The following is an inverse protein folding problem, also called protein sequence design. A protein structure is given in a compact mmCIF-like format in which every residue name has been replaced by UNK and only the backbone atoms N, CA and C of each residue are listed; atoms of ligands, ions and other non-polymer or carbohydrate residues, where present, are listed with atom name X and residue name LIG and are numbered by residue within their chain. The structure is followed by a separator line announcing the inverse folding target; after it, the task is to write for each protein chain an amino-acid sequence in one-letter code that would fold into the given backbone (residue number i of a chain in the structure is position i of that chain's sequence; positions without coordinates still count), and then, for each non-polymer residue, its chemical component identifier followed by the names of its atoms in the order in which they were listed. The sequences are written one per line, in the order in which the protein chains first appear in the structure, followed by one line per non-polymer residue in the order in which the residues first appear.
data_IF_504147006834
#
_entry.id   IF_504147006834
#
_cell.length_a   1.000
_cell.length_b   1.000
_cell.length_c   1.000
_cell.angle_alpha   90.00
_cell.angle_beta   90.00
_cell.angle_gamma   90.00
#
_symmetry.space_group_name_H-M   'P 1'
#
loop_
_entity.id
_entity.type
_entity.pdbx_description
1 polymer ?
#
# COMPACT_ATOMS: atom_id res chain seq x y z
N UNK A 1 5.53 43.76 -14.36
CA UNK A 1 6.93 42.61 -14.19
C UNK A 1 6.13 42.08 -12.59
N UNK A 2 6.28 40.41 -13.34
CA UNK A 2 5.76 39.78 -11.85
C UNK A 2 6.56 39.95 -10.25
N UNK A 3 6.85 40.19 -9.32
CA UNK A 3 7.22 40.25 -8.43
C UNK A 3 8.22 38.90 -8.15
N UNK A 4 9.15 39.09 -7.26
CA UNK A 4 9.98 37.51 -6.94
C UNK A 4 9.03 36.68 -5.82
N UNK A 5 8.32 37.82 -5.24
CA UNK A 5 7.32 37.09 -4.06
C UNK A 5 6.32 36.16 -5.08
N UNK A 6 5.69 36.44 -5.99
CA UNK A 6 4.98 35.36 -6.83
C UNK A 6 5.04 34.58 -7.27
N UNK A 7 6.78 34.03 -7.92
CA UNK A 7 7.27 32.97 -7.81
C UNK A 7 7.87 32.20 -6.62
N UNK A 8 7.62 32.61 -5.65
CA UNK A 8 7.72 31.80 -4.15
C UNK A 8 6.20 31.48 -3.86
N UNK A 9 5.75 31.97 -4.46
CA UNK A 9 4.16 31.37 -3.41
C UNK A 9 3.40 30.07 -4.64
N UNK A 10 4.34 30.40 -6.43
CA UNK A 10 3.91 29.75 -7.15
C UNK A 10 4.32 28.15 -6.81
N UNK A 11 5.87 28.67 -6.42
CA UNK A 11 6.65 27.34 -6.28
C UNK A 11 6.64 26.58 -4.47
N UNK A 12 6.10 27.32 -3.64
CA UNK A 12 5.69 26.79 -2.97
C UNK A 12 4.29 26.10 -2.59
N UNK A 13 3.23 26.93 -3.41
CA UNK A 13 2.15 25.98 -4.33
C UNK A 13 2.46 24.68 -5.17
N UNK A 14 3.31 24.31 -5.93
CA UNK A 14 3.79 23.88 -6.86
C UNK A 14 4.36 22.54 -6.07
N UNK A 15 5.25 22.80 -4.76
CA UNK A 15 5.83 21.75 -3.83
C UNK A 15 4.52 20.47 -3.38
N UNK A 16 4.26 21.48 -2.89
CA UNK A 16 2.40 21.47 -2.31
C UNK A 16 1.60 20.15 -2.74
N UNK A 17 1.70 20.66 -3.93
CA UNK A 17 1.18 19.57 -5.05
C UNK A 17 1.85 18.37 -5.72
N UNK A 18 3.25 18.49 -5.41
CA UNK A 18 3.38 17.18 -5.96
C UNK A 18 3.42 16.69 -4.96
N UNK A 19 4.41 17.21 -3.73
CA UNK A 19 4.09 16.05 -2.36
C UNK A 19 2.99 15.66 -1.91
N UNK A 20 1.29 15.72 -2.41
CA UNK A 20 0.17 15.23 -2.08
C UNK A 20 0.33 14.16 -3.30
N UNK A 21 0.81 14.30 -4.31
CA UNK A 21 0.30 13.29 -5.34
C UNK A 21 1.35 12.63 -5.54
N UNK A 22 2.55 12.54 -5.01
CA UNK A 22 3.09 11.28 -4.38
C UNK A 22 2.77 10.76 -3.31
N UNK A 23 2.48 11.62 -2.28
CA UNK A 23 2.10 10.75 -1.12
C UNK A 23 0.53 9.69 -1.48
N UNK A 24 0.07 9.86 -2.40
CA UNK A 24 -1.49 9.88 -2.80
C UNK A 24 -0.50 8.23 -3.61
N UNK A 25 0.14 8.66 -4.30
CA UNK A 25 1.22 7.55 -5.55
C UNK A 25 1.00 6.15 -4.64
N UNK A 26 2.40 6.60 -2.97
CA UNK A 26 2.65 5.81 -2.40
C UNK A 26 1.94 4.86 -1.45
N UNK A 27 0.67 5.61 -1.19
CA UNK A 27 -0.35 5.11 -0.64
C UNK A 27 -1.10 3.71 -1.75
N UNK A 28 -1.19 4.24 -2.73
CA UNK A 28 -1.81 3.01 -3.78
C UNK A 28 -0.91 2.06 -3.39
N UNK A 29 0.42 2.29 -3.64
CA UNK A 29 1.20 0.83 -3.49
C UNK A 29 1.31 0.09 -2.16
N UNK A 30 1.19 0.94 -1.31
CA UNK A 30 1.39 0.52 0.35
C UNK A 30 -0.10 -0.11 0.57
N UNK A 31 -0.88 -0.16 -0.09
CA UNK A 31 -2.35 -0.85 -0.10
C UNK A 31 -1.97 -2.38 -0.58
N UNK A 32 -1.61 -2.38 -1.80
CA UNK A 32 -1.92 -3.39 -2.41
C UNK A 32 -0.55 -4.67 -2.05
N UNK A 33 0.39 -4.13 -1.46
CA UNK A 33 1.32 -4.57 -0.87
C UNK A 33 1.22 -5.02 0.69
N UNK A 34 0.38 -4.08 1.13
CA UNK A 34 0.00 -4.69 2.69
C UNK A 34 -1.46 -5.54 3.06
N UNK A 35 -1.59 -5.73 1.68
CA UNK A 35 -3.18 -6.26 1.67
C UNK A 35 -2.58 -7.66 1.22
N UNK A 36 -2.07 -8.19 0.60
CA UNK A 36 -1.50 -9.89 0.17
C UNK A 36 -0.86 -9.86 1.86
N UNK A 37 0.19 -9.54 2.64
CA UNK A 37 0.53 -9.48 3.94
C UNK A 37 -0.35 -10.14 4.69
N UNK A 38 -1.31 -8.68 5.32
CA UNK A 38 -2.24 -9.42 5.70
C UNK A 38 -3.39 -10.36 5.88
N UNK A 39 -3.52 -10.14 4.65
CA UNK A 39 -4.92 -11.44 3.90
C UNK A 39 -4.03 -12.60 4.16
N UNK A 40 -3.03 -12.76 4.28
CA UNK A 40 -1.69 -14.39 3.94
C UNK A 40 -2.03 -14.91 6.05
N UNK A 41 -1.93 -13.88 6.76
CA UNK A 41 -1.64 -13.91 8.15
C UNK A 41 -3.33 -14.17 8.36
N UNK A 42 -4.33 -13.18 8.63
CA UNK A 42 -5.19 -13.35 8.96
C UNK A 42 -6.69 -13.26 8.30
N UNK A 43 -6.65 -13.26 7.29
CA UNK A 43 -7.28 -13.43 6.31
C UNK A 43 -7.90 -12.20 5.39
N UNK A 44 -8.81 -12.25 4.76
CA UNK A 44 -9.41 -11.57 4.05
C UNK A 44 -9.79 -10.23 4.56
N UNK A 45 -10.78 -10.65 5.39
CA UNK A 45 -11.79 -9.21 6.37
C UNK A 45 -10.77 -8.21 7.24
N UNK A 46 -9.74 -9.23 8.20
CA UNK A 46 -8.97 -8.34 8.74
C UNK A 46 -7.55 -7.16 7.87
N UNK A 47 -7.35 -7.96 6.89
CA UNK A 47 -6.56 -7.54 5.84
C UNK A 47 -7.00 -6.64 5.02
N UNK A 48 -8.35 -5.86 4.45
CA UNK A 48 -9.50 -4.71 4.14
C UNK A 48 -9.38 -4.11 5.45
N UNK A 49 -9.36 -4.37 6.29
CA UNK A 49 -9.60 -3.36 7.62
C UNK A 49 -8.31 -2.57 7.67
N UNK A 50 -6.92 -3.71 8.48
CA UNK A 50 -5.48 -3.19 8.31
C UNK A 50 -5.44 -2.05 7.73
N UNK A 51 -5.47 -2.32 6.22
CA UNK A 51 -4.88 -1.25 4.99
C UNK A 51 -6.12 -0.12 5.23
N UNK A 52 -7.53 -0.34 5.21
CA UNK A 52 -8.01 1.15 5.29
C UNK A 52 -7.69 1.77 6.53
N UNK A 53 -6.91 1.60 7.57
CA UNK A 53 -7.00 1.71 9.17
C UNK A 53 -5.42 2.62 8.55
N UNK A 54 -4.54 1.85 8.48
CA UNK A 54 -3.17 2.53 8.57
C UNK A 54 -3.09 3.53 7.23
N UNK A 55 -3.84 3.05 5.92
CA UNK A 55 -3.45 4.24 5.10
C UNK A 55 -4.27 5.41 5.78
N UNK A 56 -5.89 5.34 5.90
CA UNK A 56 -6.56 6.60 6.42
C UNK A 56 -5.90 7.23 7.76
N UNK A 57 -4.88 6.85 8.32
CA UNK A 57 -4.13 7.60 9.34
C UNK A 57 -2.90 7.59 9.22
N UNK A 58 -2.01 7.55 8.05
CA UNK A 58 -1.00 8.13 7.18
C UNK A 58 -1.59 9.22 6.69
N UNK A 59 -2.78 9.33 5.75
CA UNK A 59 -3.08 10.18 5.46
C UNK A 59 -3.73 11.27 6.07
N UNK A 60 -3.74 10.91 7.70
CA UNK A 60 -4.57 12.13 8.57
C UNK A 60 -3.21 12.20 9.25
N UNK A 61 -2.37 11.62 9.27
CA UNK A 61 -1.55 12.41 9.87
C UNK A 61 -0.25 13.62 9.04
N UNK A 62 -0.03 13.44 7.69
CA UNK A 62 0.09 13.84 6.71
C UNK A 62 -0.29 15.29 6.40
N UNK A 63 -1.62 15.26 6.42
CA UNK A 63 -3.04 16.17 6.58
C UNK A 63 -2.50 16.99 7.85
N UNK A 64 -2.12 16.54 9.18
CA UNK A 64 -2.21 17.16 10.61
C UNK A 64 -0.78 17.92 9.89
N UNK A 65 0.37 17.62 9.89
CA UNK A 65 1.50 17.90 9.60
C UNK A 65 1.45 19.33 8.35
N UNK A 66 0.67 19.74 7.74
CA UNK A 66 0.35 20.78 6.86
C UNK A 66 -0.77 21.72 7.72
N UNK A 67 -1.69 21.33 8.58
CA UNK A 67 -2.56 22.40 8.60
C UNK A 67 -2.69 22.90 10.13
N UNK A 68 -1.71 22.10 11.08
CA UNK A 68 -1.69 22.16 12.98
C UNK A 68 -0.35 22.49 13.05
N UNK A 69 -0.89 23.55 14.30
CA UNK A 69 0.65 23.90 15.09
C UNK A 69 1.95 22.91 15.54
N UNK A 70 3.25 23.57 15.82
CA UNK A 70 4.20 22.74 16.34
C UNK A 70 3.61 21.46 17.35
N UNK A 71 2.92 22.02 18.23
CA UNK A 71 2.36 20.84 19.12
C UNK A 71 2.38 19.69 18.73
N UNK A 72 0.94 19.70 17.66
CA UNK A 72 0.53 18.48 17.08
C UNK A 72 1.45 17.74 15.91
N UNK A 73 2.48 18.88 15.09
CA UNK A 73 3.14 18.23 14.69
C UNK A 73 4.04 17.15 14.89
N UNK A 74 4.74 17.69 16.62
CA UNK A 74 5.54 17.17 17.24
C UNK A 74 4.97 15.50 17.46
N UNK A 75 3.80 15.17 17.74
CA UNK A 75 2.99 13.92 17.82
C UNK A 75 2.54 13.11 16.20
N UNK A 76 2.41 13.74 15.59
CA UNK A 76 2.35 13.49 14.15
C UNK A 76 3.29 12.84 13.44
N UNK A 77 4.55 13.38 13.46
CA UNK A 77 6.19 13.04 13.06
C UNK A 77 5.98 11.79 13.78
N UNK A 78 6.09 10.97 14.94
CA UNK A 78 6.18 9.67 15.40
C UNK A 78 4.95 8.46 15.02
N UNK A 79 3.83 9.41 14.82
CA UNK A 79 3.09 7.74 14.87
C UNK A 79 2.78 7.88 13.35
N UNK A 80 3.27 9.16 12.38
CA UNK A 80 3.50 8.95 10.73
C UNK A 80 4.72 7.89 10.81
N UNK A 81 5.83 8.24 11.62
CA UNK A 81 7.41 7.08 11.20
C UNK A 81 6.71 5.86 11.71
N UNK A 82 5.73 5.64 12.69
CA UNK A 82 5.57 4.34 12.90
C UNK A 82 4.45 3.30 12.36
N UNK A 83 3.75 3.55 11.68
CA UNK A 83 2.43 3.30 10.60
C UNK A 83 3.62 3.28 9.67
N UNK A 84 4.22 4.16 8.87
CA UNK A 84 4.89 4.08 7.83
C UNK A 84 5.68 3.02 8.17
N UNK A 85 6.94 2.96 9.33
CA UNK A 85 7.43 1.53 9.35
C UNK A 85 6.70 0.20 9.32
N UNK A 86 5.60 0.12 9.56
CA UNK A 86 4.87 -1.03 9.79
C UNK A 86 4.41 -1.34 8.13
N UNK A 87 4.19 -0.11 7.51
CA UNK A 87 3.53 -0.66 5.94
C UNK A 87 4.96 -0.75 5.08
N UNK A 88 5.91 -0.41 5.97
CA UNK A 88 7.14 -0.56 5.07
C UNK A 88 7.63 -2.09 4.53
N UNK A 89 7.56 -2.61 6.09
CA UNK A 89 7.86 -4.10 7.01
C UNK A 89 6.81 -5.05 6.03
N UNK A 90 5.63 -4.76 6.53
CA UNK A 90 4.74 -5.42 5.64
C UNK A 90 4.45 -5.66 3.70
N UNK A 91 5.16 -4.82 3.50
CA UNK A 91 5.57 -4.44 1.77
C UNK A 91 6.96 -5.69 1.30
N UNK A 92 7.86 -5.53 2.65
CA UNK A 92 8.85 -6.04 2.19
C UNK A 92 8.74 -7.62 2.61
N UNK A 93 7.99 -8.27 3.40
CA UNK A 93 7.89 -9.41 3.37
C UNK A 93 6.67 -9.92 2.82
N UNK A 94 5.72 -9.45 1.84
CA UNK A 94 4.91 -9.41 0.84
C UNK A 94 5.89 -9.78 0.10
N UNK A 95 6.93 -9.21 -0.40
CA UNK A 95 7.59 -9.02 -1.48
C UNK A 95 8.53 -10.16 -1.54
N UNK A 96 9.60 -10.73 -0.36
CA UNK A 96 10.04 -12.01 -0.18
C UNK A 96 9.14 -13.04 -0.33
N UNK A 97 7.72 -12.97 0.32
CA UNK A 97 6.72 -14.17 0.20
C UNK A 97 6.40 -14.26 -1.33
N UNK A 98 6.21 -12.63 -2.54
CA UNK A 98 6.25 -12.93 -3.96
C UNK A 98 7.43 -13.99 -4.62
N UNK A 99 8.62 -13.38 -4.14
CA UNK A 99 10.08 -14.02 -4.49
C UNK A 99 10.20 -15.68 -3.91
N UNK A 100 9.81 -15.85 -3.05
CA UNK A 100 9.74 -17.41 -2.52
C UNK A 100 8.66 -18.15 -3.29
N UNK A 101 7.89 -18.04 -3.61
CA UNK A 101 6.47 -18.58 -4.23
C UNK A 101 6.73 -18.27 -5.63
N UNK A 102 7.09 -17.39 -6.39
CA UNK A 102 8.23 -17.53 -7.33
C UNK A 102 8.94 -18.86 -8.04
N UNK A 103 10.23 -18.66 -6.76
CA UNK A 103 11.32 -19.40 -7.01
C UNK A 103 10.78 -20.83 -6.32
N UNK A 104 9.09 -20.93 -5.50
CA UNK A 104 8.89 -22.25 -5.44
C UNK A 104 8.36 -22.58 -6.85
N UNK A 105 7.46 -21.98 -7.58
CA UNK A 105 7.20 -22.12 -8.79
C UNK A 105 7.90 -23.12 -9.78
N UNK A 106 9.33 -22.37 -9.93
CA UNK A 106 10.29 -22.37 -10.89
C UNK A 106 11.11 -23.55 -10.02
N UNK A 107 10.78 -23.92 -9.20
CA UNK A 107 11.45 -25.60 -8.32
C UNK A 107 11.00 -26.49 -8.19
N UNK A 108 9.93 -26.70 -8.72
CA UNK A 108 8.55 -26.96 -8.11
C UNK A 108 8.92 -28.77 -7.71
N UNK A 109 9.10 -29.02 -6.10
CA UNK A 109 9.84 -30.09 -6.44
C UNK A 109 8.37 -31.36 -6.49
N UNK A 110 7.56 -30.90 -6.85
CA UNK A 110 6.45 -31.91 -7.01
C UNK A 110 6.64 -31.96 -9.07
N UNK A 111 6.84 -31.24 -9.34
CA UNK A 111 7.07 -31.42 -11.14
C UNK A 111 8.58 -32.80 -11.40
N UNK A 112 9.47 -32.45 -9.98
CA UNK A 112 11.13 -33.08 -10.50
C UNK A 112 10.52 -34.50 -9.81
N UNK A 113 9.39 -34.29 -8.86
CA UNK A 113 9.06 -36.04 -8.31
C UNK A 113 8.01 -36.64 -9.39
N UNK A 114 7.47 -35.53 -10.06
CA UNK A 114 6.68 -36.36 -10.97
C UNK A 114 7.77 -37.10 -12.00
N UNK A 115 8.35 -36.28 -12.31
CA UNK A 115 9.52 -36.74 -13.73
C UNK A 115 10.36 -37.77 -13.48
N UNK A 116 10.94 -37.67 -12.02
CA UNK A 116 11.61 -38.87 -11.06
C UNK A 116 10.87 -40.45 -11.42
N UNK A 117 9.45 -40.39 -10.40
CA UNK A 117 8.73 -41.14 -10.68
C UNK A 117 7.93 -41.60 -12.51
N UNK A 118 8.04 -40.79 -13.22
CA UNK A 118 8.23 -41.18 -15.11
C UNK A 118 9.32 -42.28 -15.25
N UNK A 119 10.20 -41.15 -15.01
CA UNK A 119 11.43 -41.68 -15.14
C UNK A 119 11.88 -43.12 -14.85
N UNK A 120 11.32 -43.52 -13.53
CA UNK A 120 11.79 -44.53 -12.48
C UNK A 120 10.71 -45.82 -13.60
N UNK A 121 9.07 -45.60 -13.59
CA UNK A 121 8.41 -46.17 -14.55
C UNK A 121 8.99 -46.86 -15.95
N UNK A 122 9.09 -45.67 -16.39
CA UNK A 122 9.97 -46.05 -18.01
C UNK A 122 11.18 -46.99 -17.62
N UNK A 123 11.67 -47.01 -17.06
CA UNK A 123 13.56 -47.72 -17.09
C UNK A 123 12.72 -48.78 -16.24
N UNK A 124 11.64 -49.35 -15.55
CA UNK A 124 11.71 -50.54 -15.03
C UNK A 124 11.05 -51.08 -15.82
N UNK A 125 9.85 -50.59 -17.29
CA UNK A 125 9.60 -51.22 -18.21
C UNK A 125 10.46 -51.65 -18.98
N UNK A 126 11.55 -50.60 -19.57
CA UNK A 126 12.06 -50.85 -20.91
C UNK A 126 12.69 -52.46 -20.22
N UNK A 127 13.27 -52.39 -18.52
CA UNK A 127 14.12 -52.98 -18.66
C UNK A 127 13.64 -54.64 -18.56
N UNK A 128 12.18 -54.94 -18.17
CA UNK A 128 11.17 -56.10 -18.29
C UNK A 128 11.57 -56.38 -19.58
N UNK A 129 10.63 -55.01 -20.76
CA UNK A 129 10.55 -56.14 -22.20
C UNK A 129 12.25 -56.12 -22.89
N UNK A 130 13.52 -55.41 -21.82
CA UNK A 130 14.48 -56.06 -22.61
C UNK A 130 14.79 -57.26 -22.53
N UNK A 131 14.66 -57.77 -21.67
CA UNK A 131 14.85 -59.18 -20.55
C UNK A 131 14.12 -60.03 -21.53
N UNK A 132 12.74 -59.68 -21.68
CA UNK A 132 11.82 -60.56 -22.77
C UNK A 132 12.15 -60.63 -23.94
N UNK A 133 13.21 -59.74 -24.52
CA UNK A 133 13.41 -59.59 -26.09
C UNK A 133 14.69 -60.50 -25.45
N UNK A 134 15.86 -60.29 -24.84
CA UNK A 134 16.43 -61.36 -24.79
C UNK A 134 16.18 -62.64 -24.81
N UNK A 135 15.04 -63.15 -24.11
CA UNK A 135 14.65 -64.57 -23.85
C UNK A 135 14.80 -64.63 -25.51
N UNK A 136 13.44 -64.22 -26.28
CA UNK A 136 13.25 -64.06 -27.72
C UNK A 136 14.54 -64.84 -28.35
N UNK A 137 15.67 -63.46 -28.75
CA UNK A 137 17.13 -63.77 -29.35
C UNK A 137 17.72 -65.57 -28.92
N UNK A 138 17.59 -65.35 -27.66
CA UNK A 138 17.96 -66.94 -27.31
C UNK A 138 17.36 -68.13 -27.65
N UNK A 139 15.42 -68.20 -27.98
CA UNK A 139 15.28 -69.06 -28.87
C UNK A 139 14.80 -69.03 -29.80
N UNK A 140 15.29 -67.90 -31.04
CA UNK A 140 15.65 -67.31 -32.15
C UNK A 140 17.13 -68.27 -32.37
N UNK A 141 18.31 -67.74 -31.59
CA UNK A 141 19.17 -68.76 -31.93
C UNK A 141 19.16 -70.48 -31.84
N UNK A 142 18.22 -70.83 -31.36
CA UNK A 142 17.76 -72.28 -31.16
C UNK A 142 17.22 -72.49 -32.29
N UNK A 143 16.36 -72.03 -32.84
CA UNK A 143 15.65 -72.34 -33.99
C UNK A 143 16.77 -72.22 -35.40
N UNK A 144 17.57 -71.28 -35.07
CA UNK A 144 18.35 -70.99 -36.54
C UNK A 144 19.98 -72.16 -36.43
N UNK A 145 19.85 -72.22 -35.28
CA UNK A 145 20.89 -73.44 -35.32
C UNK A 145 20.04 -74.70 -35.51
N UNK A 146 19.12 -75.26 -35.55
CA UNK A 146 17.94 -75.92 -35.93
C UNK A 146 17.98 -76.23 -37.10
N UNK A 147 17.37 -74.43 -38.22
CA UNK A 147 17.76 -74.76 -39.54
C UNK A 147 18.78 -75.21 -40.02
N UNK A 148 20.10 -74.76 -39.76
CA UNK A 148 21.08 -74.51 -39.98
C UNK A 148 21.89 -76.33 -40.02
N UNK A 149 21.41 -77.19 -39.34
CA UNK A 149 21.24 -78.49 -39.11
C UNK A 149 20.06 -79.35 -40.70
N UNK A 150 19.16 -78.70 -40.19
CA UNK A 150 17.99 -78.99 -41.25
C UNK A 150 17.71 -77.94 -42.09
N UNK A 151 17.62 -77.38 -43.01
CA UNK A 151 17.26 -76.26 -43.51
C UNK A 151 16.36 -76.74 -44.83
N UNK A 152 15.62 -77.52 -44.88
CA UNK A 152 14.16 -77.80 -45.60
C UNK A 152 13.26 -77.88 -44.67
N UNK A 153 13.54 -77.90 -43.18
CA UNK A 153 12.72 -78.03 -42.11
C UNK A 153 11.50 -76.36 -42.46
N UNK A 154 10.16 -76.74 -42.17
CA UNK A 154 9.04 -76.19 -42.73
C UNK A 154 8.76 -75.75 -40.69
N UNK A 155 9.04 -76.32 -40.14
CA UNK A 155 8.67 -76.43 -38.64
C UNK A 155 9.88 -75.49 -38.20
N UNK A 156 11.33 -75.37 -38.31
CA UNK A 156 11.87 -74.26 -38.08
C UNK A 156 11.67 -73.27 -38.31
N UNK A 157 11.79 -72.60 -39.59
CA UNK A 157 11.12 -71.60 -40.51
C UNK A 157 10.33 -70.78 -39.92
N UNK A 158 9.01 -71.30 -39.60
CA UNK A 158 7.77 -70.85 -39.33
C UNK A 158 7.89 -70.13 -37.89
N UNK A 159 8.54 -71.09 -36.97
CA UNK A 159 8.76 -71.01 -35.08
C UNK A 159 9.72 -69.57 -35.51
N UNK A 160 10.96 -69.66 -36.41
CA UNK A 160 11.79 -68.43 -36.29
C UNK A 160 10.98 -67.34 -37.03
N UNK A 161 10.41 -67.35 -37.30
CA UNK A 161 9.63 -66.40 -38.25
C UNK A 161 8.22 -65.50 -36.64
N UNK A 162 7.93 -66.69 -36.53
CA UNK A 162 7.08 -66.08 -35.52
C UNK A 162 7.30 -65.44 -34.12
N UNK A 163 8.71 -66.23 -33.98
CA UNK A 163 9.63 -65.58 -32.76
C UNK A 163 10.24 -64.04 -33.17
N UNK A 164 10.65 -63.99 -34.11
CA UNK A 164 10.96 -62.72 -34.70
C UNK A 164 10.02 -61.72 -34.91
N UNK A 165 8.85 -61.79 -35.68
CA UNK A 165 7.33 -61.00 -35.57
C UNK A 165 7.01 -60.89 -33.94
N UNK A 166 7.56 -61.56 -33.36
CA UNK A 166 6.76 -61.22 -31.93
C UNK A 166 8.10 -60.07 -31.31
N UNK A 167 9.30 -60.76 -31.26
CA UNK A 167 10.52 -59.71 -30.83
C UNK A 167 9.87 -58.40 -31.53
N UNK A 168 9.64 -58.42 -32.90
CA UNK A 168 10.08 -56.96 -33.50
C UNK A 168 8.49 -56.29 -32.51
N UNK A 169 7.77 -56.50 -32.70
CA UNK A 169 6.50 -56.41 -31.89
C UNK A 169 6.81 -55.45 -30.31
N UNK A 170 7.17 -56.53 -29.76
CA UNK A 170 7.77 -56.15 -28.51
C UNK A 170 9.04 -54.81 -28.70
N UNK A 171 9.59 -54.71 -29.17
CA UNK A 171 10.19 -54.13 -29.58
C UNK A 171 9.65 -52.11 -29.61
N UNK A 172 8.85 -52.37 -30.46
CA UNK A 172 7.88 -51.20 -31.24
C UNK A 172 7.03 -50.85 -29.63
N UNK A 173 6.53 -51.59 -29.21
CA UNK A 173 5.82 -51.81 -27.92
C UNK A 173 6.46 -50.74 -26.89
N UNK A 174 8.13 -51.70 -26.47
CA UNK A 174 8.78 -50.74 -26.05
C UNK A 174 9.12 -49.01 -26.28
N UNK A 175 9.60 -48.92 -27.72
CA UNK A 175 10.10 -47.46 -27.79
C UNK A 175 8.25 -46.75 -27.35
N UNK A 176 7.22 -47.17 -28.16
CA UNK A 176 6.07 -46.58 -28.16
C UNK A 176 5.29 -45.82 -26.86
N UNK A 177 5.77 -47.03 -25.65
CA UNK A 177 5.75 -46.16 -23.88
C UNK A 177 6.76 -45.33 -23.96
N UNK A 178 8.05 -45.66 -23.99
CA UNK A 178 9.07 -45.00 -24.13
C UNK A 178 8.91 -43.28 -24.83
N UNK A 179 8.41 -43.31 -25.37
CA UNK A 179 8.26 -41.82 -26.54
C UNK A 179 6.36 -41.10 -25.73
N UNK A 180 5.27 -42.40 -25.32
CA UNK A 180 4.68 -41.21 -24.45
C UNK A 180 4.53 -40.38 -23.39
N UNK A 181 4.53 -39.06 -23.83
CA UNK A 181 4.03 -38.11 -22.83
C UNK A 181 2.89 -38.04 -22.21
N UNK A 182 2.84 -38.06 -20.73
CA UNK A 182 1.32 -37.98 -19.90
C UNK A 182 1.20 -36.37 -20.07
N UNK A 183 0.14 -36.44 -20.93
CA UNK A 183 -0.26 -34.70 -21.24
C UNK A 183 -1.65 -33.86 -19.82
N UNK A 184 -2.31 -34.56 -19.45
CA UNK A 184 -3.05 -34.11 -18.83
C UNK A 184 -3.19 -34.36 -17.13
N UNK A 185 -3.14 -36.06 -17.29
CA UNK A 185 -3.14 -36.00 -15.83
C UNK A 185 -1.96 -37.09 -15.16
N UNK A 186 -0.79 -36.59 -14.79
CA UNK A 186 0.30 -37.04 -14.73
C UNK A 186 -0.27 -37.97 -13.66
N UNK A 187 -0.11 -38.03 -12.54
CA UNK A 187 -1.15 -38.55 -11.10
C UNK A 187 -1.62 -40.00 -11.62
N UNK A 188 -2.74 -39.77 -12.37
CA UNK A 188 -3.67 -41.13 -12.61
C UNK A 188 -2.52 -42.15 -13.65
N UNK A 189 -1.90 -41.24 -14.52
CA UNK A 189 -0.82 -41.93 -15.31
C UNK A 189 0.34 -42.81 -14.56
N UNK A 190 0.70 -42.49 -13.83
CA UNK A 190 1.55 -43.11 -12.41
C UNK A 190 1.20 -43.89 -11.67
N UNK A 191 0.00 -43.78 -11.27
CA UNK A 191 -0.60 -44.78 -10.50
C UNK A 191 -1.15 -45.90 -11.29
N UNK A 192 -1.62 -45.85 -12.89
CA UNK A 192 -1.57 -46.70 -13.72
C UNK A 192 -0.55 -47.82 -13.80
N UNK A 193 0.49 -47.06 -14.48
CA UNK A 193 1.39 -47.54 -14.75
C UNK A 193 2.59 -48.13 -13.99
N UNK A 194 2.69 -47.85 -12.35
CA UNK A 194 3.30 -48.66 -11.14
C UNK A 194 1.99 -49.52 -10.81
N UNK A 195 1.16 -49.61 -11.04
CA UNK A 195 0.35 -50.99 -10.48
C UNK A 195 0.01 -51.80 -11.43
N UNK A 196 0.53 -51.23 -12.50
CA UNK A 196 0.92 -52.18 -13.92
C UNK A 196 2.17 -52.94 -13.79
N UNK A 197 3.47 -52.48 -13.10
CA UNK A 197 4.68 -52.77 -12.94
C UNK A 197 4.54 -53.40 -11.42
N UNK A 198 3.77 -53.72 -10.50
CA UNK A 198 3.60 -54.38 -9.27
C UNK A 198 4.93 -52.88 -8.67
N UNK A 199 5.08 -51.54 -8.67
CA UNK A 199 5.51 -50.85 -7.75
C UNK A 199 4.68 -50.18 -6.81
N UNK A 200 5.39 -50.34 -5.95
CA UNK A 200 4.75 -49.37 -4.73
C UNK A 200 5.14 -48.46 -4.36
N UNK A 201 4.61 -46.90 -4.85
CA UNK A 201 4.59 -45.88 -4.84
C UNK A 201 4.05 -44.89 -3.53
N UNK A 202 4.19 -44.05 -3.05
CA UNK A 202 3.39 -43.29 -1.70
C UNK A 202 2.45 -42.53 -2.57
N UNK A 203 1.54 -41.92 -2.22
CA UNK A 203 0.25 -41.01 -2.68
C UNK A 203 0.96 -39.80 -3.37
N UNK A 204 1.10 -38.98 -4.10
CA UNK A 204 1.32 -37.53 -4.48
C UNK A 204 -0.04 -37.01 -3.36
N UNK A 205 0.36 -36.33 -2.47
CA UNK A 205 0.05 -35.62 -1.66
C UNK A 205 -0.36 -33.88 -2.53
N UNK A 206 -1.72 -33.32 -2.54
CA UNK A 206 -1.75 -32.56 -3.32
C UNK A 206 -2.13 -31.32 -2.83
N UNK A 207 -1.53 -31.10 -1.75
CA UNK A 207 -2.36 -29.98 -0.41
C UNK A 207 -1.64 -28.21 -0.89
N UNK A 208 -2.75 -27.53 -1.19
CA UNK A 208 -2.61 -26.24 -1.71
C UNK A 208 -1.73 -25.44 -0.77
N UNK A 209 0.12 -25.37 -1.72
CA UNK A 209 1.15 -24.78 -1.35
C UNK A 209 0.93 -23.09 -1.08
N UNK A 210 0.28 -22.73 -1.20
CA UNK A 210 0.23 -21.29 -0.85
C UNK A 210 -0.32 -20.59 -0.03
N UNK A 211 -0.48 -20.84 1.33
CA UNK A 211 -0.46 -20.76 2.74
C UNK A 211 0.95 -20.71 3.36
N UNK A 212 1.95 -22.12 2.96
CA UNK A 212 3.11 -22.62 3.25
C UNK A 212 4.26 -21.29 2.70
N UNK A 213 3.98 -20.38 2.08
CA UNK A 213 4.80 -19.54 0.95
C UNK A 213 5.25 -18.38 1.50
N UNK A 214 3.95 -18.16 2.40
CA UNK A 214 4.17 -16.67 3.58
C UNK A 214 4.38 -16.93 4.76
N UNK A 215 4.40 -18.16 5.04
CA UNK A 215 5.10 -18.83 6.61
C UNK A 215 6.55 -18.77 6.77
N UNK A 216 7.00 -19.63 5.37
CA UNK A 216 8.07 -19.72 4.89
C UNK A 216 8.83 -18.52 4.69
N UNK A 217 8.53 -17.46 4.14
CA UNK A 217 9.26 -15.95 4.29
C UNK A 217 9.26 -15.61 5.26
N UNK A 218 7.82 -15.91 6.14
CA UNK A 218 8.02 -15.20 7.58
C UNK A 218 9.33 -15.99 8.33
N UNK A 219 9.71 -16.91 8.53
CA UNK A 219 10.37 -17.65 9.11
C UNK A 219 11.91 -17.38 8.96
N UNK A 220 12.01 -17.43 7.28
CA UNK A 220 13.19 -17.05 6.51
C UNK A 220 13.24 -15.37 7.43
N UNK A 221 12.83 -14.33 7.29
CA UNK A 221 12.71 -13.11 7.63
C UNK A 221 13.05 -13.17 8.73
N UNK A 222 12.56 -14.14 9.42
CA UNK A 222 12.54 -13.10 11.61
C UNK A 222 12.89 -14.15 12.17
N UNK A 223 13.07 -15.08 11.48
CA UNK A 223 13.62 -16.70 12.53
C UNK A 223 12.55 -17.22 13.79
N UNK A 224 11.22 -16.48 12.94
CA UNK A 224 9.89 -16.90 14.25
C UNK A 224 9.18 -18.05 13.83
N UNK A 225 8.73 -18.47 14.75
CA UNK A 225 7.43 -19.08 14.31
C UNK A 225 5.98 -18.22 14.24
N UNK A 226 5.16 -18.98 13.18
CA UNK A 226 3.96 -18.12 12.35
C UNK A 226 2.96 -18.03 13.64
N UNK A 227 2.95 -18.76 14.63
CA UNK A 227 2.02 -17.87 15.91
C UNK A 227 2.70 -17.06 16.67
N UNK A 228 4.00 -16.79 16.66
CA UNK A 228 4.70 -15.85 17.12
C UNK A 228 4.72 -14.41 16.37
N UNK A 229 5.08 -15.00 15.15
CA UNK A 229 5.25 -13.60 14.40
C UNK A 229 3.65 -13.37 14.25
N UNK A 230 2.56 -13.78 13.58
CA UNK A 230 1.34 -13.04 14.33
C UNK A 230 1.02 -12.65 15.53
N UNK A 231 1.38 -13.11 16.82
CA UNK A 231 1.36 -12.14 18.29
C UNK A 231 2.16 -10.76 17.71
N UNK A 232 3.38 -10.79 17.58
CA UNK A 232 3.82 -9.20 17.09
C UNK A 232 2.95 -8.47 16.39
N UNK A 233 2.74 -8.92 15.21
CA UNK A 233 2.06 -8.16 14.33
C UNK A 233 0.70 -7.65 14.48
N UNK A 234 0.14 -8.64 15.34
CA UNK A 234 -1.12 -8.06 16.22
C UNK A 234 -0.71 -6.86 17.11
N UNK A 235 0.11 -7.30 18.35
CA UNK A 235 0.34 -5.75 19.24
C UNK A 235 0.71 -4.74 18.13
N UNK A 236 2.02 -4.87 16.82
CA UNK A 236 1.77 -3.76 16.52
C UNK A 236 0.78 -2.56 15.61
N UNK A 237 0.01 -4.04 15.16
CA UNK A 237 -1.52 -2.97 15.04
C UNK A 237 -2.20 -2.57 16.09
N UNK A 238 -2.55 -3.07 17.43
CA UNK A 238 -3.44 -2.69 18.47
C UNK A 238 -2.40 -1.03 18.57
N UNK A 239 -1.07 -1.01 18.86
CA UNK A 239 -0.52 0.24 19.33
C UNK A 239 -0.55 1.23 18.43
N UNK A 240 -0.43 0.88 16.98
CA UNK A 240 -0.63 1.94 16.03
C UNK A 240 -2.44 2.53 15.84
N UNK A 241 -3.38 1.44 16.25
CA UNK A 241 -4.64 1.86 16.16
C UNK A 241 -4.83 2.96 17.42
N UNK A 242 -4.12 2.61 18.27
CA UNK A 242 -4.41 3.11 19.46
C UNK A 242 -3.80 4.98 19.67
N UNK A 243 -2.72 4.51 19.25
CA UNK A 243 -1.80 5.78 18.53
C UNK A 243 -2.77 6.53 17.91
N UNK A 244 -3.09 6.54 16.55
CA UNK A 244 -3.69 6.80 16.19
C UNK A 244 -5.40 7.68 16.39
N UNK A 245 -5.98 6.78 17.21
CA UNK A 245 -7.17 7.24 18.32
C UNK A 245 -6.72 8.60 19.04
N UNK A 246 -5.96 8.26 19.71
CA UNK A 246 -5.21 9.60 20.47
C UNK A 246 -4.99 10.59 19.29
N UNK A 247 -4.33 10.24 18.20
CA UNK A 247 -4.15 11.48 17.11
C UNK A 247 -5.24 11.98 16.40
N UNK A 248 -6.20 11.72 16.30
CA UNK A 248 -7.48 12.10 16.14
C UNK A 248 -8.17 12.18 17.17
N UNK A 249 -8.18 12.16 18.78
CA UNK A 249 -8.95 12.96 19.54
C UNK A 249 -8.08 14.35 19.59
N UNK A 250 -6.91 14.48 19.58
CA UNK A 250 -6.05 15.51 19.71
C UNK A 250 -6.87 16.57 18.84
N UNK A 251 -6.58 16.06 16.81
CA UNK A 251 -7.46 16.69 16.12
C UNK A 251 -8.95 17.18 16.17
N UNK A 252 -9.80 16.31 16.94
CA UNK A 252 -10.80 16.95 16.93
C UNK A 252 -11.35 18.01 18.15
N UNK A 253 -10.44 18.32 19.07
CA UNK A 253 -10.16 19.11 20.21
C UNK A 253 -9.32 20.57 19.88
N UNK A 254 -8.39 20.05 18.86
CA UNK A 254 -7.56 21.34 18.58
C UNK A 254 -8.84 22.59 18.09
N UNK A 255 -8.50 23.89 18.52
CA UNK A 255 -9.26 24.94 18.00
C UNK A 255 -8.64 25.52 16.97
N UNK A 256 -9.60 25.04 15.81
CA UNK A 256 -9.17 25.36 14.15
C UNK A 256 -8.89 26.44 14.14
N UNK A 257 -7.25 26.76 14.19
CA UNK A 257 -6.46 27.84 14.33
C UNK A 257 -7.10 28.95 13.00
N UNK A 258 -7.92 29.75 13.50
CA UNK A 258 -8.53 31.30 13.04
C UNK A 258 -7.22 32.28 12.98
N UNK A 259 -7.15 32.34 11.39
CA UNK A 259 -5.49 32.98 11.12
C UNK A 259 -5.71 34.17 11.82
N UNK A 260 -5.00 34.07 13.02
CA UNK A 260 -4.57 35.08 13.68
C UNK A 260 -3.55 35.90 13.51
N UNK A 261 -2.14 34.75 13.02
CA UNK A 261 -0.75 34.83 13.04
C UNK A 261 -0.21 34.76 11.86
N UNK A 262 -1.50 35.19 10.47
CA UNK A 262 -0.12 35.16 9.32
C UNK A 262 0.78 36.37 9.24
N UNK A 263 1.18 36.73 9.09
CA UNK A 263 2.38 37.92 9.27
C UNK A 263 1.26 38.56 7.74
N UNK A 264 1.54 38.25 6.92
CA UNK A 264 0.08 38.62 5.95
C UNK A 264 -0.79 39.25 5.85
N UNK A 265 -1.66 38.15 6.96
CA UNK A 265 -2.90 39.14 6.56
C UNK A 265 -2.70 40.69 7.81
N UNK A 266 -1.55 40.71 9.01
CA UNK A 266 -1.50 41.88 9.45
C UNK A 266 -0.89 43.37 8.39
N UNK A 267 -0.15 42.89 7.63
CA UNK A 267 0.23 43.43 6.59
C UNK A 267 -0.59 43.81 5.82
N UNK A 268 -1.81 43.17 5.47
CA UNK A 268 -2.62 43.32 4.72
C UNK A 268 -3.90 44.31 5.16
N UNK A 269 -4.41 43.75 6.73
CA UNK A 269 -5.06 44.62 7.18
C UNK A 269 -4.83 45.89 7.32
N UNK A 270 -2.76 46.45 7.61
CA UNK A 270 -2.83 47.98 7.46
C UNK A 270 -2.36 48.54 6.06
N UNK A 271 -2.33 48.20 5.47
CA UNK A 271 -2.91 48.57 3.94
C UNK A 271 -4.30 48.90 4.02
N UNK A 272 -4.87 47.79 4.14
CA UNK A 272 -6.68 47.96 3.83
C UNK A 272 -6.95 49.62 5.26
N UNK A 273 -6.10 49.03 6.28
CA UNK A 273 -6.66 50.46 7.60
C UNK A 273 -6.22 52.09 6.59
N UNK A 274 -4.95 51.44 5.70
CA UNK A 274 -4.61 53.00 5.33
C UNK A 274 -5.46 53.56 4.35
N UNK A 275 -6.09 52.25 3.43
CA UNK A 275 -6.72 53.44 2.22
C UNK A 275 -8.32 53.79 2.68
N UNK A 276 -8.62 53.06 3.88
CA UNK A 276 -10.44 53.14 4.59
C UNK A 276 -9.90 54.47 5.32
N UNK A 277 -8.79 54.87 5.31
CA UNK A 277 -8.51 56.20 6.38
C UNK A 277 -8.47 57.14 5.31
N UNK A 278 -7.89 56.72 4.23
CA UNK A 278 -7.86 58.10 3.46
C UNK A 278 -9.26 58.04 2.65
N UNK A 279 -9.80 57.00 2.22
CA UNK A 279 -11.39 57.50 1.53
C UNK A 279 -12.31 58.27 2.83
N UNK A 280 -11.90 57.87 4.23
CA UNK A 280 -13.15 58.78 5.10
C UNK A 280 -12.19 60.36 5.19
N UNK A 281 -10.89 60.34 5.13
CA UNK A 281 -10.84 61.41 4.87
C UNK A 281 -10.81 62.40 3.99
N UNK A 282 -11.07 62.08 2.43
CA UNK A 282 -11.46 62.80 1.43
C UNK A 282 -12.58 62.99 1.67
N UNK A 283 -13.75 62.07 2.42
CA UNK A 283 -15.53 62.27 3.07
C UNK A 283 -15.95 63.27 3.72
N UNK A 284 -15.35 63.07 4.82
CA UNK A 284 -15.82 63.65 6.10
C UNK A 284 -15.05 64.27 6.83
N UNK A 285 -13.31 64.48 6.18
CA UNK A 285 -12.75 65.47 6.95
C UNK A 285 -11.82 65.14 8.33
N UNK A 286 -10.43 65.54 7.98
CA UNK A 286 -9.69 65.02 9.25
C UNK A 286 -9.97 65.64 10.40
N UNK A 287 -10.77 66.29 10.88
CA UNK A 287 -11.30 67.11 12.08
C UNK A 287 -11.94 66.15 12.80
N UNK A 288 -12.90 65.88 11.82
CA UNK A 288 -14.41 65.09 12.34
C UNK A 288 -13.90 63.63 12.50
N UNK A 289 -12.89 63.30 11.66
CA UNK A 289 -12.69 61.18 11.62
C UNK A 289 -11.80 61.60 13.40
N UNK A 290 -10.87 62.52 13.50
CA UNK A 290 -10.43 62.19 14.85
C UNK A 290 -10.69 62.74 16.50
N UNK A 291 -11.83 63.85 15.64
CA UNK A 291 -13.14 63.69 16.84
C UNK A 291 -13.76 62.94 17.24
N UNK A 292 -14.56 62.05 16.04
CA UNK A 292 -14.79 60.40 16.32
C UNK A 292 -13.93 59.41 16.98
N UNK A 293 -13.28 59.33 16.61
CA UNK A 293 -11.76 58.13 16.74
C UNK A 293 -11.88 58.55 18.52
N UNK A 294 -11.59 59.74 18.87
CA UNK A 294 -11.47 60.07 19.93
C UNK A 294 -12.72 59.96 21.17
N UNK A 295 -13.80 60.17 20.49
CA UNK A 295 -15.41 59.71 21.13
C UNK A 295 -15.31 58.34 21.75
N UNK A 296 -15.45 57.64 20.27
CA UNK A 296 -15.72 56.34 20.58
C UNK A 296 -14.62 55.44 21.38
N UNK A 297 -12.96 55.65 21.11
CA UNK A 297 -11.70 55.36 22.32
C UNK A 297 -12.44 55.44 23.59
N UNK A 298 -13.21 56.82 24.33
CA UNK A 298 -13.42 57.26 25.31
C UNK A 298 -14.34 56.48 25.80
N UNK A 299 -15.32 55.88 24.70
CA UNK A 299 -17.40 54.85 25.13
C UNK A 299 -16.18 53.69 25.47
N UNK A 300 -15.49 53.53 24.18
CA UNK A 300 -14.81 51.76 24.65
C UNK A 300 -14.17 51.49 25.63
N UNK A 301 -12.71 52.89 25.76
CA UNK A 301 -12.62 52.54 27.55
C UNK A 301 -13.18 51.99 28.47
N UNK A 302 -14.61 53.00 28.46
CA UNK A 302 -15.41 53.10 29.41
C UNK A 302 -16.20 52.17 29.83
N UNK A 303 -16.84 51.73 28.50
CA UNK A 303 -18.00 50.89 28.64
C UNK A 303 -17.56 49.25 27.61
N UNK A 304 -16.64 49.10 27.25
CA UNK A 304 -16.49 48.30 26.34
C UNK A 304 -17.06 47.77 25.09
N UNK A 305 -17.79 48.99 24.66
CA UNK A 305 -18.82 48.56 23.34
C UNK A 305 -18.70 49.83 22.75
N UNK A 306 -19.42 49.63 21.16
CA UNK A 306 -19.37 50.72 20.22
C UNK A 306 -20.27 52.24 20.13
N UNK A 307 -19.85 53.25 20.24
CA UNK A 307 -20.66 54.19 20.72
C UNK A 307 -22.20 54.36 20.55
N UNK A 308 -23.25 54.27 20.95
CA UNK A 308 -24.41 54.77 20.02
C UNK A 308 -24.77 55.69 19.32
N UNK A 309 -25.61 55.62 18.10
CA UNK A 309 -25.87 56.85 17.38
C UNK A 309 -26.42 58.22 17.78
N UNK A 310 -27.19 57.76 19.32
CA UNK A 310 -27.59 58.89 20.26
C UNK A 310 -26.36 59.72 20.90
N UNK A 311 -25.35 59.10 21.15
CA UNK A 311 -23.88 59.37 22.06
C UNK A 311 -23.44 60.39 21.12
N UNK A 312 -23.55 59.95 19.69
CA UNK A 312 -22.70 61.02 18.35
C UNK A 312 -23.46 62.36 18.32
N UNK A 313 -22.29 62.98 18.00
CA UNK A 313 -22.82 64.40 16.77
C UNK A 313 -23.45 64.27 15.35
N UNK A 314 -24.06 64.76 14.76
CA UNK A 314 -24.90 64.83 13.90
C UNK A 314 -24.08 64.62 12.82
N UNK A 315 -22.77 64.94 12.43
CA UNK A 315 -21.67 64.59 11.31
C UNK A 315 -21.19 62.82 11.86
N UNK A 316 -20.93 62.48 12.78
CA UNK A 316 -19.99 61.54 13.50
C UNK A 316 -21.52 60.28 13.00
N UNK A 317 -22.26 60.20 13.26
CA UNK A 317 -23.55 59.46 13.21
C UNK A 317 -23.58 59.20 11.72
N UNK A 318 -23.20 60.16 10.93
CA UNK A 318 -22.81 59.16 9.42
C UNK A 318 -21.69 58.75 9.27
N UNK A 319 -20.59 59.06 10.03
CA UNK A 319 -19.20 58.31 9.92
C UNK A 319 -20.23 56.97 10.36
N UNK A 320 -21.04 56.90 11.38
CA UNK A 320 -21.44 55.52 11.75
C UNK A 320 -21.94 55.31 11.08
N UNK A 321 -22.81 55.25 10.22
CA UNK A 321 -23.53 54.87 9.55
C UNK A 321 -23.05 54.60 8.10
N UNK A 322 -22.00 55.21 7.82
CA UNK A 322 -21.13 54.66 6.63
C UNK A 322 -20.63 53.12 6.90
N UNK A 323 -20.16 52.92 8.26
CA UNK A 323 -19.26 51.68 8.69
C UNK A 323 -20.73 50.39 8.93
N UNK A 324 -21.58 50.80 9.26
CA UNK A 324 -22.79 49.80 9.42
C UNK A 324 -23.68 49.48 8.38
N UNK A 325 -23.27 49.95 7.04
CA UNK A 325 -23.74 50.00 6.21
C UNK A 325 -22.61 49.26 5.11
N UNK A 326 -21.43 48.57 5.76
CA UNK A 326 -20.50 47.73 5.36
C UNK A 326 -20.71 46.26 6.15
N UNK A 327 -21.11 45.57 5.47
CA UNK A 327 -21.11 43.83 6.00
C UNK A 327 -19.77 43.85 6.93
N UNK A 328 -18.64 44.34 6.66
CA UNK A 328 -17.52 44.10 7.80
C UNK A 328 -17.22 45.17 8.44
N UNK A 329 -18.06 45.91 8.43
CA UNK A 329 -17.48 47.32 8.87
C UNK A 329 -17.78 48.07 10.48
N UNK A 330 -18.36 47.01 11.23
CA UNK A 330 -18.14 47.16 12.44
C UNK A 330 -16.81 46.44 13.32
N UNK A 331 -16.50 45.13 12.89
CA UNK A 331 -14.54 45.09 12.85
C UNK A 331 -13.81 46.16 12.61
N UNK A 332 -13.75 46.16 11.48
CA UNK A 332 -12.79 47.68 11.07
C UNK A 332 -12.59 48.75 11.83
N UNK A 333 -14.03 49.33 12.08
CA UNK A 333 -14.32 50.58 13.19
C UNK A 333 -13.54 50.09 14.69
N UNK A 334 -13.63 49.01 15.25
CA UNK A 334 -13.10 48.34 16.36
C UNK A 334 -11.37 48.68 15.85
N UNK A 335 -11.33 47.92 15.20
CA UNK A 335 -9.68 48.02 15.09
C UNK A 335 -9.09 49.27 14.82
N UNK A 336 -9.67 50.05 14.08
CA UNK A 336 -9.25 51.59 13.84
C UNK A 336 -9.37 52.26 15.54
N UNK A 337 -10.52 52.19 16.10
CA UNK A 337 -10.78 52.80 18.24
C UNK A 337 -9.47 51.82 18.57
N UNK A 338 -9.35 51.13 18.40
CA UNK A 338 -8.28 50.12 19.26
C UNK A 338 -6.61 50.46 19.15
N UNK A 339 -6.51 50.72 17.45
CA UNK A 339 -5.19 51.43 17.02
C UNK A 339 -5.07 52.85 17.71
N UNK A 340 -6.06 53.73 17.55
CA UNK A 340 -5.98 54.61 18.16
C UNK A 340 -5.55 55.37 19.57
N UNK A 341 -6.52 53.95 20.83
CA UNK A 341 -6.41 53.70 21.69
C UNK A 341 -4.42 53.58 22.19
N UNK A 342 -4.18 52.68 21.72
CA UNK A 342 -2.63 51.93 21.77
C UNK A 342 -1.60 53.47 21.22
N UNK A 343 -2.26 54.10 20.14
CA UNK A 343 -1.25 55.34 19.95
C UNK A 343 -1.34 56.41 21.09
N UNK A 344 -2.12 56.44 21.60
CA UNK A 344 -2.62 57.58 23.03
C UNK A 344 -2.06 56.71 24.28
N UNK A 345 -1.88 55.31 24.28
CA UNK A 345 -1.34 54.92 25.58
C UNK A 345 0.48 54.98 25.20
N UNK A 346 0.84 55.23 24.44
CA UNK A 346 2.43 54.88 23.40
C UNK A 346 2.91 56.56 24.00
N UNK A 347 2.10 57.76 23.65
CA UNK A 347 1.95 58.87 23.80
C UNK A 347 2.00 59.63 25.68
N UNK A 348 1.56 58.69 26.31
CA UNK A 348 1.75 58.96 27.23
C UNK A 348 2.45 58.20 28.36
N UNK A 349 3.40 57.89 27.61
CA UNK A 349 4.62 56.88 28.58
C UNK A 349 5.78 57.48 28.06
N UNK A 350 5.56 58.41 27.03
CA UNK A 350 7.01 59.14 26.57
C UNK A 350 6.70 60.73 27.15
#
# INVERSE_FOLDING_TARGET
MRTDRDRQIEMSRLTEYTFRAAAVGLTLISVTAGFEFYHALFGIATAMLCCIVFEALRLACLWSLVAHGWSVKALAIPIYGLVTITCVFASLTSFQAGIIKRHAEEMNPFESEIARRIALIKRTYATEKTREIEDLDQQLDRCNRGLALNPDSKFWRNRAEQLTNKRDRLGQERDLFLHTTPAQDKAAWIERNAAMLDLELEPLDSSPHGSKTTTAAIQELWNVTELRAKKIVSILIVISVEAGIVLLSLLAGAPKRENRNNPETQLNNQNGNLELLKTLRTRFGQADIQGFLKRAAEIWGAHERLPYTRELGKKQREFRKFFADREAGEQELLALIKQCDAEREDSRQQ
#
